data_IF_566163262897
#
_entry.id   IF_566163262897
#
_cell.length_a   1.000
_cell.length_b   1.000
_cell.length_c   1.000
_cell.angle_alpha   90.00
_cell.angle_beta   90.00
_cell.angle_gamma   90.00
#
_symmetry.space_group_name_H-M   'P 1'
#
loop_
_entity.id
_entity.type
_entity.pdbx_description
1 polymer ?
#
# COMPACT_ATOMS: atom_id res chain seq x y z
N UNK A 1 -16.86 -6.64 8.74
CA UNK A 1 -15.26 -7.06 8.79
C UNK A 1 -14.28 -5.68 9.30
N UNK A 2 -14.51 -4.32 9.09
CA UNK A 2 -13.76 -3.80 9.58
C UNK A 2 -13.83 -3.40 10.94
N UNK A 3 -15.23 -3.27 11.58
CA UNK A 3 -15.54 -3.08 13.09
C UNK A 3 -14.86 -4.36 13.60
N UNK A 4 -14.60 -5.72 13.17
CA UNK A 4 -14.06 -6.72 13.58
C UNK A 4 -12.00 -6.78 13.88
N UNK A 5 -11.67 -6.26 13.01
CA UNK A 5 -10.62 -5.78 12.47
C UNK A 5 -9.95 -4.53 13.36
N UNK A 6 -10.63 -3.47 13.45
CA UNK A 6 -10.84 -2.18 14.72
C UNK A 6 -10.83 -2.99 16.07
N UNK A 7 -11.86 -3.55 16.78
CA UNK A 7 -11.99 -4.22 17.82
C UNK A 7 -10.71 -5.22 18.33
N UNK A 8 -9.86 -6.15 17.50
CA UNK A 8 -8.94 -6.77 17.78
C UNK A 8 -7.61 -6.10 17.45
N UNK A 9 -7.46 -4.91 17.06
CA UNK A 9 -6.43 -4.42 16.69
C UNK A 9 -5.73 -5.36 15.00
N UNK A 10 -6.41 -5.59 14.70
CA UNK A 10 -5.52 -6.30 13.31
C UNK A 10 -5.41 -5.15 12.02
N UNK A 11 -3.47 -5.46 12.74
CA UNK A 11 -3.34 -4.20 11.52
C UNK A 11 -2.19 -5.04 10.63
N UNK A 12 -2.69 -4.36 9.08
CA UNK A 12 -1.91 -4.86 8.24
C UNK A 12 -0.47 -4.35 8.21
N UNK A 13 0.74 -5.06 7.78
CA UNK A 13 1.97 -4.34 7.45
C UNK A 13 1.56 -3.23 5.94
N UNK A 14 2.06 -2.29 6.11
CA UNK A 14 1.96 -1.59 4.66
C UNK A 14 3.18 -1.45 4.23
N UNK A 15 3.08 -1.32 3.11
CA UNK A 15 4.24 -0.42 2.12
C UNK A 15 3.73 0.94 1.56
N UNK A 16 3.56 2.22 1.97
CA UNK A 16 3.58 3.10 0.96
C UNK A 16 4.39 3.74 0.14
N UNK A 17 3.49 3.74 -1.31
CA UNK A 17 4.39 4.20 -2.08
C UNK A 17 3.50 5.54 -2.97
N UNK A 18 4.53 6.01 -3.61
CA UNK A 18 4.36 7.30 -3.98
C UNK A 18 3.91 7.16 -5.69
N UNK A 19 2.74 8.14 -6.30
CA UNK A 19 2.45 7.80 -7.87
C UNK A 19 3.69 7.60 -8.47
N UNK A 20 4.29 8.72 -8.48
CA UNK A 20 5.28 9.00 -9.56
C UNK A 20 6.34 7.16 -9.87
N UNK A 21 6.14 6.24 -8.77
CA UNK A 21 7.05 5.69 -8.85
C UNK A 21 6.29 3.82 -8.93
N UNK A 22 5.38 4.18 -9.25
CA UNK A 22 4.01 3.31 -9.33
C UNK A 22 5.14 2.21 -10.44
N UNK A 23 5.20 2.32 -11.43
CA UNK A 23 5.12 1.04 -12.28
C UNK A 23 6.59 0.42 -12.17
N UNK A 24 7.97 0.79 -11.64
CA UNK A 24 8.64 0.37 -10.88
C UNK A 24 8.49 -0.55 -9.88
N UNK A 25 7.32 -0.20 -8.91
CA UNK A 25 7.10 -1.24 -8.06
C UNK A 25 5.85 -1.76 -8.39
N UNK A 26 5.29 -1.71 -9.61
CA UNK A 26 3.97 -3.08 -10.05
C UNK A 26 5.18 -4.04 -10.30
N UNK A 27 6.22 -4.02 -11.44
CA UNK A 27 7.17 -4.85 -11.63
C UNK A 27 7.65 -5.16 -10.58
N UNK A 28 7.91 -5.35 -9.11
CA UNK A 28 8.35 -5.84 -7.98
C UNK A 28 6.84 -6.83 -7.36
N UNK A 29 5.50 -6.49 -7.58
CA UNK A 29 4.80 -6.99 -6.84
C UNK A 29 4.85 -8.53 -7.82
N UNK A 30 4.86 -7.96 -8.87
CA UNK A 30 4.70 -9.43 -9.73
C UNK A 30 5.87 -10.12 -9.71
N UNK A 31 6.86 -10.25 -9.24
CA UNK A 31 8.16 -10.54 -8.15
C UNK A 31 7.70 -11.09 -6.81
N UNK A 32 6.87 -10.90 -6.37
CA UNK A 32 6.13 -11.30 -4.92
C UNK A 32 6.66 -9.96 -3.92
N UNK A 33 7.75 -9.29 -4.84
CA UNK A 33 8.75 -8.59 -4.08
C UNK A 33 7.78 -7.30 -3.07
N UNK A 34 7.31 -7.94 -2.16
CA UNK A 34 6.26 -6.80 -1.00
C UNK A 34 6.40 -6.80 0.30
N UNK A 35 5.81 -5.99 1.03
CA UNK A 35 5.61 -6.04 2.91
C UNK A 35 3.92 -6.25 2.49
N UNK A 36 3.48 -7.89 2.67
CA UNK A 36 2.40 -7.76 2.81
C UNK A 36 1.13 -7.19 1.36
N UNK A 37 0.96 -5.85 1.63
CA UNK A 37 0.06 -5.42 1.15
C UNK A 37 0.83 -3.86 0.78
N UNK A 38 0.46 -3.20 -0.26
CA UNK A 38 0.89 -1.87 -1.15
C UNK A 38 -0.12 -0.74 -0.88
N UNK A 39 0.16 0.54 -0.29
CA UNK A 39 -0.83 1.45 -0.21
C UNK A 39 -0.80 2.53 -1.14
N UNK A 40 -0.94 2.96 -1.61
CA UNK A 40 -0.54 4.15 -3.08
C UNK A 40 -1.51 5.57 -2.06
N UNK A 41 -0.57 6.49 -1.62
CA UNK A 41 -0.83 7.42 -1.22
C UNK A 41 -1.11 8.84 -2.62
N UNK A 42 -2.37 8.28 -3.08
CA UNK A 42 -3.33 9.10 -4.10
C UNK A 42 -3.18 10.93 -3.84
N UNK A 43 -3.41 11.13 -2.56
CA UNK A 43 -3.90 12.76 -2.32
C UNK A 43 -2.27 13.44 -2.08
N UNK A 44 -0.78 12.66 -1.83
CA UNK A 44 0.27 13.23 -2.16
C UNK A 44 0.91 13.19 -3.36
N UNK A 45 0.18 12.75 -3.67
CA UNK A 45 1.00 12.42 -5.65
C UNK A 45 0.33 13.05 -6.47
N UNK A 46 -0.91 13.72 -6.24
CA UNK A 46 -2.06 14.89 -6.75
C UNK A 46 -1.51 16.34 -6.46
N UNK A 47 -0.21 16.81 -6.54
CA UNK A 47 0.21 17.86 -5.95
C UNK A 47 0.59 18.79 -7.28
N UNK A 48 -0.40 19.85 -7.81
CA UNK A 48 -0.46 20.43 -8.74
C UNK A 48 0.74 21.78 -8.88
#
# INVERSE_FOLDING_TARGET
MLDFGEKHHLTSEIERIRMDYINTRMDMLAKSDVRCRRVIYVSNSLTK
#
